data_IF_287956927985
#
_entry.id   IF_287956927985
#
_cell.length_a   1.000
_cell.length_b   1.000
_cell.length_c   1.000
_cell.angle_alpha   90.00
_cell.angle_beta   90.00
_cell.angle_gamma   90.00
#
_symmetry.space_group_name_H-M   'P 1'
#
loop_
_entity.id
_entity.type
_entity.pdbx_description
1 polymer ?
#
# COMPACT_ATOMS: atom_id res chain seq x y z
N UNK A 1 -2.74 17.13 11.29
CA UNK A 1 -1.36 16.26 10.99
C UNK A 1 -1.77 14.73 10.71
N UNK A 2 -2.25 14.63 9.45
CA UNK A 2 -2.15 12.78 9.34
C UNK A 2 -0.82 11.99 9.87
N UNK A 3 -1.12 11.35 10.70
CA UNK A 3 0.01 10.51 11.10
C UNK A 3 0.65 9.73 9.97
N UNK A 4 1.93 9.48 9.65
CA UNK A 4 2.01 8.62 8.55
C UNK A 4 2.41 7.49 9.17
N UNK A 5 2.23 6.42 8.37
CA UNK A 5 2.24 4.62 8.83
C UNK A 5 3.82 5.02 9.06
N UNK A 6 4.30 4.14 10.84
CA UNK A 6 5.59 3.89 10.98
C UNK A 6 5.16 2.30 11.57
N UNK A 7 6.23 1.75 10.73
CA UNK A 7 6.62 0.40 11.35
C UNK A 7 6.75 0.13 12.94
N UNK A 8 6.54 -0.46 13.42
CA UNK A 8 5.75 -1.12 14.75
C UNK A 8 7.45 -1.17 16.08
N UNK A 9 7.14 -0.37 16.87
CA UNK A 9 8.48 -0.22 17.16
C UNK A 9 10.26 0.51 16.37
N UNK A 10 9.34 0.89 15.43
CA UNK A 10 10.10 1.68 14.75
C UNK A 10 9.92 3.25 14.54
N UNK A 11 10.90 4.40 14.36
CA UNK A 11 10.64 5.46 14.04
C UNK A 11 10.51 5.56 12.64
N UNK A 12 10.59 4.01 11.71
CA UNK A 12 11.20 4.42 10.31
C UNK A 12 9.73 4.34 9.91
N UNK A 13 9.07 5.87 9.17
CA UNK A 13 7.92 5.49 8.21
C UNK A 13 8.27 4.64 6.89
N UNK A 14 6.59 4.01 6.69
CA UNK A 14 6.67 2.78 5.39
C UNK A 14 6.98 3.13 4.23
N UNK A 15 7.01 4.55 4.12
CA UNK A 15 7.17 5.36 3.14
C UNK A 15 8.70 5.25 2.40
N UNK A 16 9.83 5.33 3.52
CA UNK A 16 10.82 5.25 3.35
C UNK A 16 11.45 3.74 2.86
N UNK A 17 10.97 2.56 3.35
CA UNK A 17 11.08 1.22 3.19
C UNK A 17 10.49 1.19 1.71
N UNK A 18 9.24 1.45 1.35
CA UNK A 18 8.60 1.66 -0.27
C UNK A 18 9.76 2.37 -1.28
N UNK A 19 10.18 3.38 -0.68
CA UNK A 19 10.87 4.32 -1.76
C UNK A 19 12.24 3.82 -1.51
N UNK A 20 13.14 2.95 -1.19
CA UNK A 20 14.01 3.03 -1.06
C UNK A 20 14.31 1.15 -2.36
N UNK A 21 13.16 0.61 -2.06
CA UNK A 21 12.71 -0.74 -2.66
C UNK A 21 12.18 -0.26 -4.06
N UNK A 22 11.59 1.13 -4.33
CA UNK A 22 11.69 1.38 -5.43
C UNK A 22 12.88 1.76 -6.75
N UNK A 23 13.79 2.35 -5.85
CA UNK A 23 14.85 3.25 -6.35
C UNK A 23 16.37 1.35 -6.74
N UNK A 24 16.08 0.68 -5.51
CA UNK A 24 16.76 -1.13 -5.28
C UNK A 24 15.81 -1.58 -4.71
N UNK A 25 15.60 -2.69 -5.74
CA UNK A 25 14.74 -3.89 -4.71
C UNK A 25 15.55 -5.06 -3.56
N UNK A 26 16.77 -4.97 -3.89
CA UNK A 26 17.69 -5.46 -2.68
C UNK A 26 17.46 -5.28 -1.44
N UNK A 27 17.25 -6.44 -1.04
CA UNK A 27 16.90 -6.68 0.61
C UNK A 27 18.26 -6.45 1.82
N UNK A 28 19.46 -7.26 0.89
CA UNK A 28 20.06 -6.86 1.42
C UNK A 28 20.88 -5.34 2.04
N UNK A 29 20.73 -5.06 0.77
CA UNK A 29 20.99 -3.91 1.19
C UNK A 29 20.16 -2.89 1.79
N UNK A 30 19.07 -2.91 1.75
CA UNK A 30 18.01 -2.17 2.72
C UNK A 30 18.20 -2.79 3.92
N UNK A 31 18.57 -4.05 4.46
CA UNK A 31 18.80 -4.80 5.82
C UNK A 31 19.91 -3.66 6.53
N UNK A 32 20.79 -3.65 5.34
CA UNK A 32 22.30 -3.14 5.66
C UNK A 32 22.30 -1.64 6.07
N UNK A 33 20.96 -0.97 5.07
CA UNK A 33 20.39 0.66 5.62
C UNK A 33 19.84 0.88 6.90
N UNK A 34 18.95 -0.25 7.17
CA UNK A 34 17.87 -0.26 8.04
C UNK A 34 18.23 -1.59 9.07
N UNK A 35 19.10 -1.31 10.08
CA UNK A 35 19.51 -2.81 10.25
C UNK A 35 18.84 -3.30 11.60
N UNK A 36 17.55 -2.53 11.92
CA UNK A 36 16.43 -2.73 12.96
C UNK A 36 14.95 -2.90 12.11
N UNK A 37 15.14 -3.53 11.05
CA UNK A 37 14.24 -3.61 9.94
C UNK A 37 13.81 -4.98 9.65
N UNK A 38 13.01 -5.83 10.83
CA UNK A 38 13.13 -7.02 9.90
C UNK A 38 12.23 -8.12 9.05
N UNK A 39 12.33 -9.02 8.37
CA UNK A 39 11.94 -9.29 7.05
C UNK A 39 9.76 -9.26 7.52
N UNK A 40 9.62 -9.51 8.92
CA UNK A 40 8.58 -9.66 8.95
C UNK A 40 7.65 -8.32 8.75
N UNK A 41 8.67 -6.98 9.30
CA UNK A 41 8.08 -5.81 8.92
C UNK A 41 8.36 -5.08 7.80
N UNK A 42 9.01 -5.91 6.58
CA UNK A 42 9.02 -5.38 5.10
C UNK A 42 8.01 -6.07 4.68
N UNK A 43 7.29 -7.14 5.11
CA UNK A 43 6.13 -8.05 4.54
C UNK A 43 5.40 -7.54 4.96
N UNK A 44 4.80 -7.16 6.27
CA UNK A 44 3.83 -6.03 6.51
C UNK A 44 3.53 -4.53 5.78
N UNK A 45 5.01 -3.99 5.39
CA UNK A 45 4.73 -2.54 4.84
C UNK A 45 4.36 -2.89 3.13
N UNK A 46 4.80 -4.55 2.57
CA UNK A 46 4.44 -4.51 1.59
C UNK A 46 2.83 -5.29 1.23
N UNK A 47 2.27 -5.93 2.17
CA UNK A 47 0.81 -6.40 2.99
C UNK A 47 0.04 -4.85 2.71
N UNK A 48 0.41 -4.22 3.75
CA UNK A 48 -0.23 -2.73 3.40
C UNK A 48 -0.15 -1.74 2.61
N UNK A 49 0.86 -1.60 1.62
CA UNK A 49 0.56 -1.39 0.31
C UNK A 49 0.05 -1.72 -0.71
N UNK A 50 0.50 -3.30 -0.73
CA UNK A 50 -0.99 -3.90 -1.65
C UNK A 50 -2.11 -3.20 -1.18
N UNK A 51 -2.57 -3.71 -0.04
CA UNK A 51 -3.98 -3.37 0.33
C UNK A 51 -4.28 -1.61 -0.08
N UNK A 52 -3.88 -1.19 0.18
CA UNK A 52 -4.28 0.55 0.12
C UNK A 52 -4.03 0.74 -1.73
N UNK A 53 -3.66 -0.15 -2.49
CA UNK A 53 -4.07 0.01 -4.21
C UNK A 53 -5.08 -1.14 -4.56
N UNK A 54 -4.71 -2.19 -4.20
CA UNK A 54 -5.78 -3.30 -3.90
C UNK A 54 -7.50 -2.79 -3.80
N UNK A 55 -7.50 -1.99 -2.47
CA UNK A 55 -9.02 -1.48 -2.23
C UNK A 55 -9.53 -0.62 -3.03
N UNK A 56 -8.55 0.36 -3.78
CA UNK A 56 -8.75 1.24 -4.41
C UNK A 56 -9.80 0.61 -5.81
N UNK A 57 -9.10 -0.56 -6.48
CA UNK A 57 -10.22 -1.76 -7.02
C UNK A 57 -11.78 -1.96 -6.95
N UNK A 58 -12.12 -1.33 -5.80
CA UNK A 58 -13.15 -1.99 -4.88
C UNK A 58 -14.15 -1.04 -4.90
N UNK A 59 -13.70 0.30 -4.67
CA UNK A 59 -14.64 1.58 -4.18
C UNK A 59 -14.59 2.34 -5.60
N UNK A 60 -14.57 1.76 -7.10
CA UNK A 60 -15.07 2.14 -8.29
C UNK A 60 -16.19 1.29 -8.54
N UNK A 61 -16.25 0.45 -7.89
CA UNK A 61 -17.89 -0.04 -8.09
C UNK A 61 -18.84 0.76 -7.68
N UNK A 62 -19.10 2.04 -8.13
CA UNK A 62 -20.44 2.13 -8.18
C UNK A 62 -21.54 1.43 -9.09
N UNK A 63 -22.80 1.03 -8.61
CA UNK A 63 -23.82 0.56 -9.07
C UNK A 63 -24.66 1.46 -10.02
N UNK A 64 -24.56 1.59 -10.96
CA UNK A 64 -25.10 2.46 -11.68
C UNK A 64 -26.73 1.57 -12.26
N UNK A 65 -27.97 2.30 -11.53
CA UNK A 65 -29.10 2.16 -11.08
C UNK A 65 -29.11 1.21 -12.56
N UNK A 66 -30.31 -0.22 -12.37
CA UNK A 66 -31.29 -0.56 -13.33
C UNK A 66 -32.36 0.64 -13.34
N UNK A 67 -33.23 0.55 -14.35
CA UNK A 67 -34.39 1.26 -15.16
C UNK A 67 -34.13 2.92 -15.54
N UNK A 68 -34.25 2.85 -16.87
CA UNK A 68 -35.86 2.87 -17.02
C UNK A 68 -35.98 2.35 -18.37
N UNK A 69 -36.97 1.34 -18.89
CA UNK A 69 -37.24 1.02 -20.57
C UNK A 69 -37.32 2.98 -21.41
N UNK A 70 -36.66 2.71 -22.08
CA UNK A 70 -37.24 3.81 -22.80
C UNK A 70 -37.51 2.77 -24.71
N UNK A 71 -39.00 2.26 -24.57
CA UNK A 71 -40.05 1.65 -25.31
C UNK A 71 -40.51 3.05 -26.41
N UNK A 72 -39.58 3.58 -27.32
CA UNK A 72 -40.08 3.69 -29.02
C UNK A 72 -40.18 3.28 -29.81
N UNK A 73 -41.30 3.07 -30.65
CA UNK A 73 -41.40 2.61 -31.74
C UNK A 73 -41.32 3.42 -32.55
#
# INVERSE_FOLDING_TARGET
MVGKPVIKGTRIPFELVLGHLAANPNLDELFAAYPRLTVEDVKAVLAYAYAAVAIQHKRTSHPAATEVASTRA
#
